data_IF_348655274497
#
_entry.id   IF_348655274497
#
_cell.length_a   1.000
_cell.length_b   1.000
_cell.length_c   1.000
_cell.angle_alpha   90.00
_cell.angle_beta   90.00
_cell.angle_gamma   90.00
#
_symmetry.space_group_name_H-M   'P 1'
#
loop_
_entity.id
_entity.type
_entity.pdbx_description
1 polymer ?
#
# COMPACT_ATOMS: atom_id res chain seq x y z
N UNK A 1 17.01 17.12 -0.02
CA UNK A 1 16.43 16.18 -0.74
C UNK A 1 16.13 15.26 -0.07
N UNK A 2 14.98 14.58 -0.49
CA UNK A 2 14.40 13.74 0.19
C UNK A 2 15.20 12.31 -0.89
N UNK A 3 16.11 11.39 -0.24
CA UNK A 3 16.45 10.44 -1.65
C UNK A 3 15.28 8.92 -0.83
N UNK A 4 15.11 8.49 -2.03
CA UNK A 4 14.51 7.23 -1.66
C UNK A 4 15.46 5.94 -0.89
N UNK A 5 14.45 6.18 0.52
CA UNK A 5 15.26 5.08 1.30
C UNK A 5 14.43 3.81 1.37
N UNK A 6 14.50 2.88 1.83
CA UNK A 6 13.98 1.14 2.34
C UNK A 6 13.02 0.77 1.07
N UNK A 7 11.85 0.67 1.49
CA UNK A 7 11.02 -0.34 0.16
C UNK A 7 11.07 0.88 -0.89
N UNK A 8 10.56 2.29 -0.81
CA UNK A 8 10.89 3.47 -1.52
C UNK A 8 12.00 2.86 -3.44
N UNK A 9 13.54 2.77 -2.34
CA UNK A 9 14.09 2.41 -3.30
C UNK A 9 14.16 1.09 -4.03
N UNK A 10 13.55 0.28 -3.53
CA UNK A 10 13.74 -1.20 -4.47
C UNK A 10 12.79 -1.23 -6.32
N UNK A 11 13.66 -1.69 -7.03
CA UNK A 11 13.21 -2.07 -8.06
C UNK A 11 11.47 -2.32 -7.80
N UNK A 12 10.65 -1.65 -9.52
CA UNK A 12 9.43 -1.85 -9.24
C UNK A 12 8.83 -3.06 -9.20
N UNK A 13 9.93 -4.34 -9.53
CA UNK A 13 9.36 -5.76 -9.56
C UNK A 13 9.56 -6.27 -8.18
N UNK A 14 10.87 -6.07 -7.41
CA UNK A 14 11.10 -6.27 -5.92
C UNK A 14 9.92 -5.75 -5.05
N UNK A 15 9.55 -4.84 -5.13
CA UNK A 15 8.35 -3.36 -4.77
C UNK A 15 7.17 -4.76 -4.38
N UNK A 16 6.76 -4.70 -6.04
CA UNK A 16 5.30 -5.51 -5.72
C UNK A 16 5.33 -7.04 -5.39
N UNK A 17 6.98 -7.65 -5.69
CA UNK A 17 6.51 -9.29 -5.01
C UNK A 17 6.75 -8.99 -3.59
N UNK A 18 7.74 -7.72 -2.93
CA UNK A 18 7.23 -7.60 -1.33
C UNK A 18 6.27 -7.26 -1.03
N UNK A 19 5.16 -6.54 -1.42
CA UNK A 19 4.12 -6.05 -1.08
C UNK A 19 3.03 -6.96 -1.36
N UNK A 20 3.17 -8.20 -2.29
CA UNK A 20 1.88 -9.57 -2.09
C UNK A 20 2.61 -10.23 -1.24
N UNK A 21 4.23 -10.71 -1.09
CA UNK A 21 4.32 -11.24 0.25
C UNK A 21 3.46 -10.47 1.63
N UNK A 22 3.73 -9.54 1.89
CA UNK A 22 3.11 -8.84 2.89
C UNK A 22 1.52 -9.06 2.90
N UNK A 23 0.75 -9.03 1.97
CA UNK A 23 -0.60 -9.44 1.88
C UNK A 23 -0.70 -10.74 2.18
N UNK A 24 0.23 -11.84 1.80
CA UNK A 24 -0.49 -13.10 1.70
C UNK A 24 0.16 -13.77 3.02
N UNK A 25 1.27 -13.00 3.74
CA UNK A 25 1.91 -13.03 5.20
C UNK A 25 0.49 -13.42 6.69
N UNK A 26 -0.81 -12.43 6.23
CA UNK A 26 -1.94 -12.79 6.58
C UNK A 26 -2.91 -13.78 6.14
N UNK A 27 -2.86 -14.87 6.96
CA UNK A 27 -4.45 -15.78 6.56
C UNK A 27 -5.40 -15.28 6.02
N UNK A 28 -6.31 -16.07 5.04
CA UNK A 28 -7.10 -15.27 4.32
C UNK A 28 -8.36 -14.93 5.99
N UNK A 29 -8.54 -15.94 6.19
CA UNK A 29 -9.57 -15.95 7.71
C UNK A 29 -8.76 -14.39 8.51
N UNK A 30 -7.89 -14.12 8.37
CA UNK A 30 -7.40 -13.30 9.76
C UNK A 30 -7.24 -11.91 8.72
N UNK A 31 -7.66 -11.67 7.77
CA UNK A 31 -7.59 -10.37 6.81
C UNK A 31 -8.05 -9.36 7.52
N UNK A 32 -7.98 -8.07 7.72
CA UNK A 32 -9.05 -7.24 8.14
C UNK A 32 -10.39 -6.90 7.12
N UNK A 33 -10.18 -7.51 5.52
CA UNK A 33 -11.77 -7.64 4.97
C UNK A 33 -12.57 -8.44 5.09
N UNK A 34 -12.30 -9.67 5.79
CA UNK A 34 -12.58 -10.99 6.04
C UNK A 34 -12.93 -10.86 7.72
N UNK A 35 -12.54 -10.38 8.34
CA UNK A 35 -13.34 -9.88 9.87
C UNK A 35 -13.65 -9.16 10.46
N UNK A 36 -13.52 -7.73 10.17
CA UNK A 36 -14.39 -6.57 10.10
C UNK A 36 -14.97 -5.48 8.96
N UNK A 37 -15.89 -5.61 8.70
CA UNK A 37 -16.05 -4.07 7.72
C UNK A 37 -15.97 -2.87 8.14
N UNK A 38 -15.82 -2.73 9.23
CA UNK A 38 -15.75 -1.22 9.15
C UNK A 38 -14.37 -0.85 9.13
N UNK A 39 -13.53 -1.79 10.05
CA UNK A 39 -11.79 -1.77 9.91
C UNK A 39 -11.33 -1.38 8.40
N UNK A 40 -12.35 -2.28 7.52
CA UNK A 40 -11.81 -2.47 6.26
C UNK A 40 -12.24 -1.20 5.65
N UNK A 41 -13.50 -0.69 5.63
CA UNK A 41 -13.56 0.67 5.20
C UNK A 41 -12.68 2.09 5.65
N UNK A 42 -12.38 1.34 7.52
CA UNK A 42 -11.51 2.67 7.71
C UNK A 42 -10.16 3.15 7.05
N UNK A 43 -9.28 1.43 6.68
CA UNK A 43 -8.24 1.48 6.39
C UNK A 43 -7.98 1.66 4.39
N UNK A 44 -9.26 1.35 3.86
CA UNK A 44 -9.44 1.90 2.58
C UNK A 44 -9.56 3.07 2.61
N UNK A 45 -10.65 4.02 3.15
CA UNK A 45 -10.27 5.80 3.23
C UNK A 45 -9.24 6.27 3.55
N UNK A 46 -8.77 5.85 4.60
CA UNK A 46 -6.86 6.46 5.09
C UNK A 46 -6.19 5.86 3.62
N UNK A 47 -6.27 4.68 3.51
CA UNK A 47 -5.03 4.89 2.35
C UNK A 47 -5.14 5.52 0.70
N UNK A 48 -6.87 6.06 0.22
CA UNK A 48 -7.41 7.08 -0.36
C UNK A 48 -6.93 7.68 0.00
N UNK A 49 -6.51 8.36 1.15
CA UNK A 49 -6.15 10.17 1.63
C UNK A 49 -5.14 10.18 1.23
N UNK A 50 -4.09 9.23 1.77
CA UNK A 50 -2.63 9.07 1.30
C UNK A 50 -2.33 9.05 -0.19
N UNK A 51 -2.78 8.52 -0.73
CA UNK A 51 -2.76 8.39 -2.41
C UNK A 51 -3.08 9.40 -2.53
N UNK A 52 -4.14 10.53 -2.95
CA UNK A 52 -4.57 11.63 -3.07
C UNK A 52 -3.24 12.76 -2.74
N UNK A 53 -2.39 12.62 -1.78
CA UNK A 53 -1.17 13.85 -1.63
C UNK A 53 0.02 13.34 -2.61
N UNK A 54 -0.14 12.31 -3.66
CA UNK A 54 1.02 12.36 -4.90
C UNK A 54 0.07 13.71 -6.06
N UNK A 55 1.53 14.57 -5.95
CA UNK A 55 1.12 15.69 -7.10
C UNK A 55 1.02 14.61 -8.71
N UNK A 56 -0.14 15.42 -9.59
CA UNK A 56 0.17 14.65 -11.05
C UNK A 56 1.23 14.70 -11.73
N UNK A 57 1.72 13.46 -12.22
CA UNK A 57 2.69 13.42 -12.96
C UNK A 57 2.34 14.74 -13.54
N UNK A 58 4.08 15.45 -13.82
CA UNK A 58 3.94 16.45 -14.55
C UNK A 58 4.21 16.22 -16.01
N UNK A 59 3.34 16.38 -17.41
CA UNK A 59 3.34 16.26 -18.50
C UNK A 59 4.86 17.40 -18.64
N UNK A 60 5.40 16.31 -19.49
CA UNK A 60 6.25 16.74 -20.59
C UNK A 60 5.71 18.03 -21.84
#
# INVERSE_FOLDING_TARGET
MSSRRGFASLSPERRAALARKGGLAVRAENRAFSRDRDLAKAAGRNGGLASRKTPAKEPE
#
